data_IF_765841219648
#
_entry.id   IF_765841219648
#
_cell.length_a   1.000
_cell.length_b   1.000
_cell.length_c   1.000
_cell.angle_alpha   90.00
_cell.angle_beta   90.00
_cell.angle_gamma   90.00
#
_symmetry.space_group_name_H-M   'P 1'
#
loop_
_entity.id
_entity.type
_entity.pdbx_description
1 polymer ?
#
# COMPACT_ATOMS: atom_id res chain seq x y z
N UNK A 1 48.05 23.61 -26.69
CA UNK A 1 48.39 24.42 -27.31
C UNK A 1 47.40 24.46 -28.40
N UNK A 2 46.40 25.61 -29.06
CA UNK A 2 46.43 27.11 -28.61
C UNK A 2 44.64 27.11 -28.97
N UNK A 3 44.05 27.89 -28.27
CA UNK A 3 43.35 28.95 -27.91
C UNK A 3 42.43 29.71 -29.37
N UNK A 4 41.31 30.40 -29.15
CA UNK A 4 40.43 31.42 -29.25
C UNK A 4 39.56 31.15 -29.70
N UNK A 5 38.18 31.74 -29.20
CA UNK A 5 37.98 32.85 -28.25
C UNK A 5 37.22 34.11 -28.66
N UNK A 6 35.95 34.24 -29.05
CA UNK A 6 35.21 35.07 -28.78
C UNK A 6 34.89 36.49 -30.00
N UNK A 7 33.92 37.16 -30.70
CA UNK A 7 32.80 37.43 -29.80
C UNK A 7 31.23 37.69 -30.20
N UNK A 8 30.18 37.84 -29.74
CA UNK A 8 29.16 38.69 -29.17
C UNK A 8 28.51 40.06 -30.54
N UNK A 9 27.40 39.63 -30.55
CA UNK A 9 26.56 40.82 -31.25
C UNK A 9 24.96 40.63 -30.70
N UNK A 10 24.08 41.19 -30.43
CA UNK A 10 22.76 41.72 -30.11
C UNK A 10 23.42 43.45 -30.09
N UNK A 11 22.37 43.88 -30.89
CA UNK A 11 20.93 44.35 -30.38
C UNK A 11 19.98 44.76 -31.27
N UNK A 12 18.56 44.95 -30.75
CA UNK A 12 17.79 46.01 -30.64
C UNK A 12 16.51 46.04 -30.74
N UNK A 13 16.13 46.93 -29.77
CA UNK A 13 14.39 46.88 -29.53
C UNK A 13 13.01 47.98 -30.12
N UNK A 14 12.15 47.53 -30.06
CA UNK A 14 10.97 48.36 -29.99
C UNK A 14 9.48 47.96 -29.02
N UNK A 15 9.30 47.99 -28.25
CA UNK A 15 8.77 49.72 -27.96
C UNK A 15 7.90 49.91 -28.52
N UNK A 16 6.22 50.04 -27.57
CA UNK A 16 5.40 50.93 -28.02
C UNK A 16 4.33 50.53 -28.69
N UNK A 17 2.76 50.69 -28.22
CA UNK A 17 2.19 51.13 -27.70
C UNK A 17 0.56 50.86 -27.20
N UNK A 18 0.08 50.86 -26.25
CA UNK A 18 -1.16 51.25 -26.31
C UNK A 18 -2.14 50.83 -26.31
N UNK A 19 -3.76 50.32 -25.81
CA UNK A 19 -4.71 51.06 -24.87
C UNK A 19 -5.72 51.19 -25.96
N UNK A 20 -7.03 50.44 -25.11
CA UNK A 20 -8.37 50.77 -25.55
C UNK A 20 -9.02 50.29 -25.98
N UNK A 21 -10.63 49.79 -25.63
CA UNK A 21 -11.45 50.42 -24.56
C UNK A 21 -12.73 49.21 -24.40
N UNK A 22 -12.89 48.73 -23.20
CA UNK A 22 -14.86 48.94 -22.41
C UNK A 22 -15.23 48.20 -23.31
N UNK A 23 -16.23 47.01 -22.43
CA UNK A 23 -17.33 47.00 -22.04
C UNK A 23 -17.38 45.61 -20.95
N UNK A 24 -18.07 45.87 -19.69
CA UNK A 24 -18.77 46.60 -19.36
C UNK A 24 -20.25 45.76 -19.04
N UNK A 25 -20.43 44.99 -17.51
CA UNK A 25 -21.02 44.79 -17.20
C UNK A 25 -20.88 44.68 -15.33
N UNK A 26 -21.93 45.96 -15.13
CA UNK A 26 -21.38 45.94 -13.32
C UNK A 26 -22.88 45.65 -12.82
N UNK A 27 -23.18 44.92 -11.48
CA UNK A 27 -24.33 44.94 -10.85
C UNK A 27 -24.27 46.10 -9.88
N UNK A 28 -25.00 46.23 -9.53
CA UNK A 28 -25.48 47.82 -9.07
C UNK A 28 -25.41 47.85 -7.53
N UNK A 29 -25.48 47.15 -7.13
CA UNK A 29 -25.30 46.97 -5.34
C UNK A 29 -24.15 46.04 -4.56
N UNK A 30 -23.55 47.41 -4.27
CA UNK A 30 -21.64 46.76 -4.32
C UNK A 30 -21.66 46.50 -2.79
N UNK A 31 -21.95 45.19 -2.73
CA UNK A 31 -21.77 44.32 -1.24
C UNK A 31 -21.46 42.55 -1.71
N UNK A 32 -19.99 42.62 -0.97
CA UNK A 32 -19.50 40.72 -1.22
C UNK A 32 -20.50 40.20 -0.53
N UNK A 33 -20.61 38.83 -1.62
CA UNK A 33 -21.05 37.78 -0.73
C UNK A 33 -21.14 36.87 0.34
N UNK A 34 -22.20 37.54 1.18
CA UNK A 34 -21.74 36.37 2.37
C UNK A 34 -22.21 35.36 2.66
N UNK A 35 -21.61 34.01 3.22
CA UNK A 35 -21.51 33.29 3.17
C UNK A 35 -22.84 32.78 4.54
N UNK A 36 -24.04 32.49 4.14
CA UNK A 36 -25.04 32.38 4.93
C UNK A 36 -24.66 31.25 6.40
N UNK A 37 -24.97 31.21 7.50
CA UNK A 37 -24.65 30.59 8.99
C UNK A 37 -25.84 29.32 8.54
N UNK A 38 -26.16 28.61 9.13
CA UNK A 38 -26.81 27.67 9.56
C UNK A 38 -28.15 27.10 9.36
N UNK A 39 -28.73 26.24 9.26
CA UNK A 39 -29.86 26.11 9.43
C UNK A 39 -30.11 24.54 10.41
N UNK A 40 -30.37 24.03 11.60
CA UNK A 40 -30.83 23.18 12.40
C UNK A 40 -32.32 22.90 12.06
N UNK A 41 -32.46 21.75 11.22
CA UNK A 41 -33.79 20.88 10.81
C UNK A 41 -33.70 19.79 10.59
N UNK A 42 -34.06 19.28 12.28
CA UNK A 42 -35.22 18.50 12.45
C UNK A 42 -35.60 17.43 11.40
N UNK A 43 -34.89 16.06 11.38
CA UNK A 43 -36.09 15.15 10.61
C UNK A 43 -36.15 13.40 11.14
N UNK A 44 -37.02 13.17 12.27
CA UNK A 44 -37.03 12.07 12.50
C UNK A 44 -37.83 11.18 11.05
N UNK A 45 -37.37 9.95 11.06
CA UNK A 45 -37.63 9.13 10.05
C UNK A 45 -37.59 7.85 10.68
N UNK A 46 -38.60 7.05 11.49
CA UNK A 46 -38.21 5.73 11.77
C UNK A 46 -38.39 4.74 10.52
N UNK A 47 -37.72 3.80 10.59
CA UNK A 47 -37.76 2.62 9.77
C UNK A 47 -37.80 1.64 8.20
N UNK A 48 -37.29 0.89 7.82
CA UNK A 48 -37.13 0.59 6.88
C UNK A 48 -36.13 0.14 5.59
N UNK A 49 -35.01 -1.12 6.43
CA UNK A 49 -33.82 -1.34 5.75
C UNK A 49 -32.97 -2.57 6.15
N UNK A 50 -33.89 -3.36 5.78
CA UNK A 50 -33.24 -5.21 5.21
C UNK A 50 -31.86 -5.04 5.40
N UNK A 51 -32.14 -5.88 7.22
CA UNK A 51 -31.20 -7.04 7.62
C UNK A 51 -30.74 -7.87 6.26
N UNK A 52 -29.60 -7.12 5.49
CA UNK A 52 -28.97 -7.77 5.31
C UNK A 52 -27.87 -9.01 5.73
N UNK A 53 -28.11 -10.21 6.25
CA UNK A 53 -27.61 -11.47 6.60
C UNK A 53 -26.24 -10.91 6.26
N UNK A 54 -25.42 -10.81 7.16
CA UNK A 54 -23.98 -11.21 7.86
C UNK A 54 -24.18 -12.62 8.48
N UNK A 55 -24.16 -13.31 7.68
CA UNK A 55 -23.53 -14.52 8.18
C UNK A 55 -22.12 -14.63 9.03
N UNK A 56 -22.46 -14.59 10.31
CA UNK A 56 -20.80 -14.68 11.09
C UNK A 56 -19.87 -15.79 10.23
N UNK A 57 -19.25 -14.88 9.69
CA UNK A 57 -17.91 -16.14 8.38
C UNK A 57 -17.10 -16.53 10.04
N UNK A 58 -17.38 -17.79 9.62
CA UNK A 58 -16.94 -18.42 11.05
C UNK A 58 -15.02 -18.24 11.07
N UNK A 59 -15.09 -17.84 12.61
CA UNK A 59 -13.89 -17.14 12.74
C UNK A 59 -12.89 -17.91 12.90
N UNK A 60 -12.94 -19.14 12.43
CA UNK A 60 -11.59 -19.64 12.58
C UNK A 60 -11.51 -20.88 10.96
N UNK A 61 -11.74 -20.04 9.94
CA UNK A 61 -10.62 -20.52 8.67
C UNK A 61 -9.01 -20.00 9.02
N UNK A 62 -8.42 -21.39 9.20
CA UNK A 62 -7.02 -21.17 9.04
C UNK A 62 -6.40 -20.23 8.11
N UNK A 63 -6.37 -18.70 8.24
CA UNK A 63 -6.15 -18.23 6.94
C UNK A 63 -4.59 -18.80 6.08
N UNK A 64 -4.80 -18.48 4.99
CA UNK A 64 -3.54 -19.32 4.14
C UNK A 64 -2.10 -18.59 4.23
N UNK A 65 -0.62 -18.77 5.52
CA UNK A 65 0.49 -18.68 5.39
C UNK A 65 1.24 -18.17 4.12
N UNK A 66 1.79 -17.23 3.65
CA UNK A 66 2.83 -16.96 2.83
C UNK A 66 4.16 -18.17 2.88
N UNK A 67 4.43 -17.99 4.19
CA UNK A 67 5.94 -18.68 4.50
C UNK A 67 5.58 -20.25 4.39
N UNK A 68 4.16 -20.50 5.28
CA UNK A 68 3.84 -22.03 5.33
C UNK A 68 4.13 -22.40 4.07
N UNK A 69 3.67 -22.08 2.93
CA UNK A 69 3.50 -22.77 1.49
C UNK A 69 5.12 -22.62 0.97
N UNK A 70 5.95 -21.15 1.49
CA UNK A 70 7.20 -21.65 0.95
C UNK A 70 8.12 -23.11 1.66
N UNK A 71 7.66 -22.86 2.65
CA UNK A 71 8.40 -23.95 3.28
C UNK A 71 7.85 -25.06 3.30
N UNK A 72 6.88 -25.62 2.27
CA UNK A 72 6.28 -27.25 2.29
C UNK A 72 7.32 -27.74 0.89
N UNK A 73 7.09 -28.98 0.65
CA UNK A 73 8.32 -29.25 -0.50
C UNK A 73 7.00 -29.14 -1.29
N UNK A 74 7.81 -29.54 -2.98
CA UNK A 74 7.50 -29.41 -4.19
C UNK A 74 5.97 -30.48 -4.67
N UNK A 75 6.18 -31.55 -3.98
CA UNK A 75 5.41 -32.46 -3.72
C UNK A 75 4.05 -32.55 -3.44
N UNK A 76 4.11 -31.91 -2.28
CA UNK A 76 2.63 -31.32 -1.29
C UNK A 76 2.42 -30.38 -1.73
N UNK A 77 2.95 -29.46 -2.50
CA UNK A 77 2.41 -28.65 -3.24
C UNK A 77 1.69 -28.65 -4.09
N UNK A 78 1.89 -29.91 -5.12
CA UNK A 78 1.40 -30.33 -6.42
C UNK A 78 -0.10 -31.36 -6.27
N UNK A 79 0.06 -31.60 -4.76
CA UNK A 79 -1.18 -32.38 -4.56
C UNK A 79 -2.00 -31.31 -3.92
N UNK A 80 -1.86 -30.27 -2.92
CA UNK A 80 -2.62 -29.30 -2.89
C UNK A 80 -3.12 -28.57 -4.21
N UNK A 81 -2.32 -28.06 -5.26
CA UNK A 81 -2.53 -27.65 -6.52
C UNK A 81 -3.77 -28.35 -6.98
N UNK A 82 -3.79 -29.84 -7.03
CA UNK A 82 -4.49 -31.16 -7.63
C UNK A 82 -5.88 -30.64 -7.07
N UNK A 83 -5.78 -31.01 -5.97
CA UNK A 83 -7.04 -30.70 -4.75
C UNK A 83 -7.50 -29.97 -4.58
N UNK A 84 -7.29 -28.72 -5.20
CA UNK A 84 -7.84 -27.07 -5.28
C UNK A 84 -7.83 -26.90 -6.29
N UNK A 85 -8.08 -27.97 -7.54
CA UNK A 85 -8.42 -27.61 -8.74
C UNK A 85 -7.27 -26.31 -9.66
N UNK A 86 -6.32 -26.39 -9.60
CA UNK A 86 -5.43 -25.34 -10.24
C UNK A 86 -5.05 -26.51 -11.59
N UNK A 87 -5.45 -25.78 -12.79
CA UNK A 87 -5.21 -26.22 -14.11
C UNK A 87 -3.82 -26.38 -14.28
N UNK A 88 -3.07 -27.79 -15.03
CA UNK A 88 -1.75 -27.46 -15.40
C UNK A 88 -0.32 -27.75 -14.45
N UNK A 89 -0.83 -27.82 -12.70
CA UNK A 89 -0.22 -27.67 -11.72
C UNK A 89 1.66 -28.54 -12.26
N UNK A 90 1.27 -29.43 -12.56
CA UNK A 90 2.72 -30.22 -12.80
C UNK A 90 3.68 -29.34 -13.92
N UNK A 91 3.20 -28.37 -14.89
CA UNK A 91 4.25 -27.65 -15.34
C UNK A 91 4.40 -26.33 -14.87
N UNK A 92 4.37 -25.97 -13.78
CA UNK A 92 4.00 -24.93 -12.84
C UNK A 92 6.32 -25.11 -12.05
N UNK A 93 6.47 -24.16 -11.64
CA UNK A 93 7.67 -23.99 -10.72
C UNK A 93 7.02 -24.03 -9.23
N UNK A 94 7.63 -24.28 -8.29
CA UNK A 94 7.31 -24.02 -7.23
C UNK A 94 6.78 -22.76 -6.68
N UNK A 95 7.68 -21.38 -7.07
CA UNK A 95 7.03 -20.27 -7.00
C UNK A 95 5.85 -19.82 -7.35
N UNK A 96 5.19 -20.37 -9.22
CA UNK A 96 3.99 -20.42 -9.82
C UNK A 96 2.82 -21.24 -9.06
N UNK A 97 3.42 -22.23 -8.34
CA UNK A 97 2.45 -23.36 -7.64
C UNK A 97 2.05 -22.77 -6.47
N UNK A 98 2.76 -22.00 -5.73
CA UNK A 98 2.40 -20.69 -4.57
C UNK A 98 1.81 -20.10 -4.94
N UNK A 99 1.96 -18.94 -6.10
CA UNK A 99 1.22 -17.96 -6.75
C UNK A 99 -0.39 -18.76 -6.97
N UNK A 100 -0.73 -19.66 -7.67
CA UNK A 100 -1.78 -20.48 -8.01
C UNK A 100 -2.62 -20.71 -6.94
N UNK A 101 -1.93 -21.59 -6.20
CA UNK A 101 -2.83 -21.67 -5.13
C UNK A 101 -3.12 -20.53 -3.79
N UNK A 102 -2.14 -19.25 -3.58
CA UNK A 102 -3.11 -18.50 -3.12
C UNK A 102 -3.97 -17.58 -4.05
N UNK A 103 -3.63 -17.49 -5.44
CA UNK A 103 -4.83 -16.98 -6.21
C UNK A 103 -6.55 -17.75 -5.92
N UNK A 104 -6.21 -19.10 -5.99
CA UNK A 104 -7.01 -19.91 -6.16
C UNK A 104 -8.01 -19.61 -4.71
N UNK A 105 -7.50 -19.37 -3.52
CA UNK A 105 -7.65 -18.92 -2.26
C UNK A 105 -8.34 -17.81 -2.07
N UNK A 106 -7.47 -16.73 -2.76
CA UNK A 106 -8.02 -15.49 -2.78
C UNK A 106 -9.53 -14.89 -3.58
N UNK A 107 -9.77 -15.91 -4.70
CA UNK A 107 -10.61 -16.43 -5.28
C UNK A 107 -12.20 -16.59 -4.97
N UNK A 108 -11.68 -17.85 -3.82
CA UNK A 108 -12.60 -18.05 -3.07
C UNK A 108 -13.20 -17.77 -1.77
N UNK A 109 -12.78 -16.37 -1.78
CA UNK A 109 -12.90 -15.05 -0.84
C UNK A 109 -12.45 -15.52 0.46
N UNK A 110 -11.57 -16.28 0.97
CA UNK A 110 -10.47 -17.15 1.69
C UNK A 110 -9.21 -15.96 2.08
N UNK A 111 -9.09 -15.70 3.74
CA UNK A 111 -7.87 -14.24 3.60
C UNK A 111 -6.87 -15.06 3.21
N UNK A 112 -5.43 -14.53 2.67
CA UNK A 112 -4.61 -14.96 2.44
C UNK A 112 -3.28 -14.16 3.63
N UNK A 113 -2.42 -14.60 4.46
CA UNK A 113 -1.85 -13.97 5.24
C UNK A 113 -0.39 -13.79 4.85
N UNK A 114 0.84 -13.02 5.16
CA UNK A 114 2.00 -12.90 4.77
C UNK A 114 2.47 -12.27 6.17
N UNK A 115 3.99 -12.66 6.17
CA UNK A 115 5.13 -11.99 6.68
C UNK A 115 6.43 -11.30 6.42
N UNK A 116 7.18 -10.65 7.29
CA UNK A 116 9.03 -10.52 6.66
C UNK A 116 9.00 -9.53 7.16
N UNK A 117 10.67 -9.16 7.55
CA UNK A 117 10.95 -7.76 7.70
C UNK A 117 10.53 -6.45 6.92
N UNK A 118 10.19 -5.28 7.19
CA UNK A 118 9.99 -4.51 6.57
C UNK A 118 11.53 -3.92 5.67
N UNK A 119 11.59 -3.94 4.68
CA UNK A 119 12.60 -2.48 4.73
C UNK A 119 11.82 -1.48 3.43
N UNK A 120 12.22 -0.25 4.10
CA UNK A 120 11.78 0.87 3.42
C UNK A 120 12.96 1.50 2.07
N UNK A 121 11.99 2.05 1.45
CA UNK A 121 13.29 2.10 0.51
C UNK A 121 13.25 3.84 0.07
N UNK A 122 14.26 4.73 -0.61
CA UNK A 122 14.37 6.30 -0.73
C UNK A 122 13.18 6.63 -0.97
N UNK A 123 12.19 6.19 -1.89
CA UNK A 123 10.83 6.85 -2.41
C UNK A 123 9.82 6.91 -1.40
N UNK A 124 10.06 6.11 -0.36
CA UNK A 124 9.02 5.55 0.94
C UNK A 124 7.79 4.83 0.96
N UNK A 125 8.06 4.02 -0.21
CA UNK A 125 7.26 2.45 -0.12
C UNK A 125 8.88 1.52 0.22
N UNK A 126 7.75 0.28 0.80
CA UNK A 126 8.83 -0.55 1.05
C UNK A 126 7.87 -2.17 0.67
N UNK A 127 9.35 -3.03 0.88
CA UNK A 127 8.84 -4.61 0.92
C UNK A 127 9.27 -5.17 2.42
N UNK A 128 8.24 -6.35 2.44
CA UNK A 128 8.74 -7.40 3.33
C UNK A 128 9.36 -8.29 2.78
N UNK A 129 10.68 -8.20 3.48
CA UNK A 129 11.65 -9.44 3.23
C UNK A 129 11.67 -10.52 3.75
N UNK A 130 11.63 -12.05 3.28
CA UNK A 130 11.96 -13.04 3.99
C UNK A 130 13.10 -13.52 4.52
N UNK A 131 13.32 -13.94 5.69
CA UNK A 131 14.48 -14.36 6.38
C UNK A 131 15.26 -15.77 5.71
N UNK A 132 14.09 -16.76 5.02
CA UNK A 132 14.74 -17.52 4.47
C UNK A 132 15.42 -16.88 2.93
N UNK A 133 15.13 -16.37 2.38
CA UNK A 133 15.85 -15.65 1.67
C UNK A 133 17.48 -14.34 1.48
N UNK A 134 17.63 -14.77 3.11
CA UNK A 134 18.29 -13.97 3.03
C UNK A 134 18.02 -12.12 3.47
N UNK A 135 16.81 -12.23 3.65
CA UNK A 135 16.47 -10.51 3.34
C UNK A 135 16.74 -9.64 2.11
N UNK A 136 17.06 -10.99 1.48
CA UNK A 136 17.26 -10.16 -0.41
C UNK A 136 16.16 -10.37 -0.95
N UNK A 137 16.32 -9.35 -2.16
CA UNK A 137 15.04 -8.41 -2.87
C UNK A 137 14.71 -10.30 -3.65
N UNK A 138 13.46 -10.32 -3.37
CA UNK A 138 12.52 -11.64 -4.07
C UNK A 138 11.57 -11.10 -4.74
N UNK A 139 10.69 -11.81 -5.81
CA UNK A 139 9.85 -11.49 -6.44
C UNK A 139 8.69 -11.82 -5.94
N UNK A 140 8.58 -12.51 -4.85
CA UNK A 140 7.73 -12.88 -3.81
C UNK A 140 7.56 -12.07 -2.56
N UNK A 141 8.40 -11.21 -2.79
CA UNK A 141 7.96 -10.06 -1.69
C UNK A 141 6.95 -9.37 -1.59
N UNK A 142 6.25 -8.92 -0.19
CA UNK A 142 5.48 -8.22 -0.04
C UNK A 142 5.22 -6.85 -0.02
N UNK A 143 4.79 -6.29 -1.07
CA UNK A 143 4.89 -4.47 -0.81
C UNK A 143 4.14 -3.77 -0.11
N UNK A 144 4.51 -3.03 0.35
CA UNK A 144 3.91 -2.12 1.62
C UNK A 144 3.99 -0.56 1.29
N UNK A 145 2.64 0.58 1.22
CA UNK A 145 2.77 1.46 0.89
C UNK A 145 2.95 1.95 1.82
N UNK A 146 3.37 3.79 1.05
CA UNK A 146 3.62 4.60 1.33
C UNK A 146 3.13 5.13 2.61
N UNK A 147 1.49 5.14 2.35
CA UNK A 147 0.60 5.62 3.78
C UNK A 147 0.31 4.61 4.72
N UNK A 148 0.83 3.12 4.27
CA UNK A 148 0.73 2.20 5.55
C UNK A 148 1.94 2.34 5.94
N UNK A 149 3.39 3.22 5.63
CA UNK A 149 4.16 3.07 6.32
C UNK A 149 4.19 4.60 7.70
N UNK A 150 3.60 5.55 6.79
CA UNK A 150 3.60 6.69 7.52
C UNK A 150 1.98 6.13 8.57
N UNK A 151 1.38 5.91 8.41
CA UNK A 151 -0.67 5.54 9.23
C UNK A 151 0.42 5.05 10.67
N UNK A 152 1.24 3.66 10.54
CA UNK A 152 2.11 2.98 11.64
C UNK A 152 2.87 3.42 12.15
N UNK A 153 3.62 4.65 11.74
CA UNK A 153 5.34 4.89 12.16
C UNK A 153 6.00 3.59 11.44
N UNK A 154 6.02 2.67 10.78
CA UNK A 154 6.64 1.83 10.61
C UNK A 154 8.37 2.38 9.74
N UNK A 155 9.46 1.41 10.19
CA UNK A 155 10.40 1.84 10.35
C UNK A 155 11.22 0.44 9.52
N UNK A 156 12.49 0.40 8.54
CA UNK A 156 13.36 -0.70 8.22
C UNK A 156 13.48 -1.44 9.47
N UNK A 157 13.58 -2.85 9.20
CA UNK A 157 13.52 -3.60 10.53
C UNK A 157 12.64 -3.92 11.23
N UNK A 158 11.28 -3.71 11.25
CA UNK A 158 10.06 -3.90 11.83
C UNK A 158 9.82 -5.21 11.08
N UNK A 159 9.54 -6.19 12.01
CA UNK A 159 8.76 -7.39 11.48
C UNK A 159 7.18 -7.27 11.32
N UNK A 160 6.59 -7.60 10.07
CA UNK A 160 5.03 -7.54 9.99
C UNK A 160 4.67 -8.79 9.73
N UNK A 161 3.24 -8.67 10.25
CA UNK A 161 1.98 -9.72 10.00
C UNK A 161 0.79 -9.28 9.37
N UNK A 162 0.28 -9.85 8.48
CA UNK A 162 -0.90 -8.80 8.13
C UNK A 162 -1.72 -9.88 6.72
N UNK A 163 -2.97 -9.42 6.51
CA UNK A 163 -3.47 -9.85 5.33
C UNK A 163 -2.73 -9.23 4.30
N UNK A 164 -2.49 -10.39 3.20
CA UNK A 164 -1.98 -9.59 1.70
C UNK A 164 -3.33 -9.90 0.85
N UNK A 165 -2.65 -9.66 -0.43
CA UNK A 165 -3.44 -9.75 -1.42
C UNK A 165 -2.30 -10.02 -3.15
N UNK A 166 -2.92 -10.86 -3.98
CA UNK A 166 -2.05 -11.31 -4.90
C UNK A 166 -2.16 -10.09 -5.49
N UNK A 167 -1.25 -9.71 -6.97
CA UNK A 167 -0.98 -8.56 -8.34
C UNK A 167 -2.02 -8.61 -8.51
N UNK A 168 -2.35 -7.32 -8.84
CA UNK A 168 -3.63 -7.45 -10.32
C UNK A 168 -2.77 -7.17 -11.39
N UNK A 169 -3.49 -6.88 -12.07
CA UNK A 169 -3.63 -6.36 -14.21
C UNK A 169 -2.16 -5.52 -13.92
N UNK A 170 -0.82 -5.90 -14.18
CA UNK A 170 0.23 -4.49 -13.98
C UNK A 170 1.16 -4.43 -13.01
N UNK A 171 0.29 -5.18 -11.87
CA UNK A 171 1.53 -5.45 -10.86
C UNK A 171 2.16 -6.60 -10.57
N UNK A 172 3.55 -6.98 -9.77
CA UNK A 172 4.40 -7.42 -10.12
C UNK A 172 4.60 -8.58 -8.60
N UNK A 173 3.91 -7.84 -7.55
CA UNK A 173 4.45 -8.06 -5.90
C UNK A 173 2.80 -8.19 -5.39
N UNK A 174 3.10 -9.07 -4.65
CA UNK A 174 2.13 -9.07 -3.42
C UNK A 174 2.04 -7.82 -2.69
N UNK A 175 0.93 -7.43 -2.23
CA UNK A 175 0.53 -6.59 -1.43
C UNK A 175 0.29 -6.43 -0.30
N UNK A 176 0.64 -5.74 0.79
CA UNK A 176 -0.27 -5.96 2.80
C UNK A 176 -1.70 -4.73 2.47
N UNK A 177 -2.23 -5.63 2.42
CA UNK A 177 -3.81 -4.98 2.43
C UNK A 177 -4.57 -4.51 3.68
N UNK A 178 -3.51 -5.46 5.21
CA UNK A 178 -4.32 -5.12 6.65
C UNK A 178 -3.04 -5.90 7.19
N UNK A 179 -2.49 -5.02 8.09
CA UNK A 179 -1.52 -5.08 9.02
C UNK A 179 -2.37 -5.55 10.62
N UNK A 180 -1.66 -6.62 10.79
CA UNK A 180 -2.15 -7.67 12.23
C UNK A 180 -1.73 -7.07 13.11
N UNK A 181 -0.08 -7.35 13.37
CA UNK A 181 1.15 -7.27 14.20
C UNK A 181 1.93 -7.22 13.35
N UNK A 182 3.37 -5.80 14.31
CA UNK A 182 4.19 -5.33 14.43
C UNK A 182 5.20 -5.95 15.41
N UNK A 183 6.27 -6.55 14.82
CA UNK A 183 7.27 -7.46 15.69
C UNK A 183 6.47 -8.05 17.18
N UNK A 184 5.39 -8.77 16.67
CA UNK A 184 4.76 -9.51 17.59
C UNK A 184 3.87 -9.03 18.24
N UNK A 185 3.79 -7.62 18.07
CA UNK A 185 2.30 -7.25 18.71
C UNK A 185 1.50 -6.32 18.35
N UNK A 186 0.58 -5.87 18.93
CA UNK A 186 -0.92 -5.29 17.85
C UNK A 186 0.05 -3.92 17.75
N UNK A 187 -0.51 -3.28 16.39
CA UNK A 187 -0.44 -2.12 15.63
C UNK A 187 -0.25 -0.91 16.67
N UNK A 188 -1.16 -0.85 17.65
CA UNK A 188 -1.85 0.17 18.79
C UNK A 188 -0.92 0.51 19.92
N UNK A 189 -0.20 -0.62 20.34
CA UNK A 189 1.10 -0.66 20.66
C UNK A 189 2.04 0.11 20.19
N UNK A 190 2.40 -0.17 19.26
CA UNK A 190 4.18 0.14 18.43
C UNK A 190 3.94 2.02 18.14
N UNK A 191 2.58 2.68 18.31
CA UNK A 191 3.27 4.00 18.30
C UNK A 191 3.31 5.13 19.30
N UNK A 192 4.05 4.17 20.10
CA UNK A 192 4.19 4.69 21.46
C UNK A 192 5.51 4.70 21.87
N UNK A 193 6.11 3.83 20.88
CA UNK A 193 7.67 2.95 21.12
C UNK A 193 8.88 4.23 21.03
N UNK A 194 9.87 3.99 21.99
CA UNK A 194 10.84 5.28 22.28
C UNK A 194 11.76 4.75 21.45
N UNK A 195 12.45 5.74 20.36
CA UNK A 195 13.32 5.02 19.59
C UNK A 195 14.67 4.75 20.30
N UNK A 196 15.42 3.36 19.52
CA UNK A 196 16.17 2.66 19.72
C UNK A 196 17.41 4.00 20.24
N UNK A 197 17.86 5.21 19.76
CA UNK A 197 18.68 5.56 19.63
C UNK A 197 18.60 6.99 20.97
N UNK A 198 17.03 6.85 21.22
CA UNK A 198 17.31 7.45 22.47
C UNK A 198 16.91 6.86 23.84
N UNK A 199 17.09 5.71 23.29
CA UNK A 199 17.06 4.43 25.14
C UNK A 199 19.03 5.07 25.77
N UNK A 200 18.82 5.21 27.14
CA UNK A 200 20.10 4.61 27.87
C UNK A 200 20.85 3.70 27.79
N UNK A 201 22.25 3.71 27.40
CA UNK A 201 22.89 2.29 27.54
C UNK A 201 23.07 2.03 28.59
N UNK A 202 22.81 0.52 29.73
CA UNK A 202 23.14 0.46 30.53
C UNK A 202 24.71 -0.71 30.27
N UNK A 203 25.50 -1.12 31.08
CA UNK A 203 26.42 -2.16 31.29
C UNK A 203 25.59 -3.57 31.55
N UNK A 204 25.61 -4.17 30.87
CA UNK A 204 25.56 -5.73 30.94
C UNK A 204 25.80 -6.22 32.29
#
# INVERSE_FOLDING_TARGET
MTATSKPDQAPARSRGSSRARRRGARNRDGNPPQNPQNEDDLFDVENGGEEGSSTPRDANVPALHLSELKALHVSELLQMATEAGVEGANRLRKQELVFALLRNRARRGEPICGDGALEVLPDGFGFLRSPDTSYLAGTDDIYVSPSQIRRFNLRTGDTIEGEIRTPKDGERYFALTKLDKINGRPPEECKSKILFENLTPLHP
#
